data_IF_703790711186
#
_entry.id   IF_703790711186
#
_cell.length_a   1.000
_cell.length_b   1.000
_cell.length_c   1.000
_cell.angle_alpha   90.00
_cell.angle_beta   90.00
_cell.angle_gamma   90.00
#
_symmetry.space_group_name_H-M   'P 1'
#
loop_
_entity.id
_entity.type
_entity.pdbx_description
1 polymer ?
#
# COMPACT_ATOMS: atom_id res chain seq x y z
N UNK A 1 -8.31 -14.80 -19.24
CA UNK A 1 -6.69 -14.93 -18.39
C UNK A 1 -6.84 -14.28 -17.17
N UNK A 2 -6.51 -14.76 -16.68
CA UNK A 2 -6.44 -14.48 -14.86
C UNK A 2 -4.95 -14.07 -14.26
N UNK A 3 -4.74 -12.57 -13.97
CA UNK A 3 -3.96 -12.13 -13.70
C UNK A 3 -2.45 -12.69 -13.12
N UNK A 4 -1.73 -13.13 -13.26
CA UNK A 4 -0.20 -14.18 -13.10
C UNK A 4 -0.38 -14.27 -11.48
N UNK A 5 -0.53 -15.20 -10.65
CA UNK A 5 0.02 -15.19 -9.53
C UNK A 5 0.83 -14.73 -8.94
N UNK A 6 0.81 -13.35 -7.91
CA UNK A 6 2.06 -13.43 -7.42
C UNK A 6 2.39 -14.38 -6.42
N UNK A 7 3.27 -15.65 -6.92
CA UNK A 7 3.56 -16.84 -6.82
C UNK A 7 4.73 -17.09 -6.96
N UNK A 8 6.03 -16.34 -6.36
CA UNK A 8 7.44 -17.12 -6.50
C UNK A 8 8.41 -15.45 -6.43
N UNK A 9 8.03 -15.74 -5.13
CA UNK A 9 9.18 -14.57 -4.73
C UNK A 9 10.19 -15.46 -3.36
N UNK A 10 10.44 -16.29 -4.26
CA UNK A 10 11.51 -17.54 -3.19
C UNK A 10 12.50 -16.36 -3.07
N UNK A 11 13.01 -16.65 -1.70
CA UNK A 11 14.14 -15.63 -0.84
C UNK A 11 14.18 -14.00 -1.28
N UNK A 12 13.22 -13.59 -0.80
CA UNK A 12 13.57 -12.05 -0.49
C UNK A 12 14.34 -12.22 0.64
N UNK A 13 15.73 -11.09 -0.16
CA UNK A 13 16.45 -10.12 0.32
C UNK A 13 15.51 -9.27 0.88
N UNK A 14 15.56 -8.99 2.36
CA UNK A 14 14.77 -8.36 3.16
C UNK A 14 13.42 -7.31 2.34
N UNK A 15 12.64 -7.09 1.76
CA UNK A 15 11.64 -6.19 0.91
C UNK A 15 11.55 -4.64 1.50
N UNK A 16 12.30 -3.85 1.02
CA UNK A 16 12.46 -2.28 1.64
C UNK A 16 12.22 -1.31 1.12
N UNK A 17 10.95 -0.61 1.72
CA UNK A 17 10.42 1.09 0.87
C UNK A 17 12.25 1.65 0.69
N UNK A 18 12.22 2.09 -0.89
CA UNK A 18 13.67 2.30 -1.28
C UNK A 18 12.81 4.24 -1.93
N UNK A 19 11.63 4.21 -2.29
CA UNK A 19 11.21 5.42 -3.18
C UNK A 19 9.79 4.84 -3.06
N UNK A 20 9.38 6.39 -3.35
CA UNK A 20 7.34 6.19 -2.97
C UNK A 20 7.34 7.60 -3.52
N UNK A 21 6.02 7.63 -4.46
CA UNK A 21 5.00 8.91 -4.21
C UNK A 21 3.77 9.38 -3.80
N UNK A 22 4.04 8.39 -2.56
CA UNK A 22 2.62 8.37 -1.53
C UNK A 22 3.11 9.67 -0.92
N UNK A 23 1.87 10.77 -0.33
CA UNK A 23 2.01 11.87 0.27
C UNK A 23 2.35 11.03 1.94
N UNK A 24 3.19 12.32 2.66
CA UNK A 24 3.42 12.18 3.83
C UNK A 24 2.42 12.09 4.54
N UNK A 25 1.17 12.17 4.19
CA UNK A 25 -0.15 11.85 5.18
C UNK A 25 -0.24 10.58 5.63
N UNK A 26 0.30 9.14 4.64
CA UNK A 26 0.05 7.69 5.45
C UNK A 26 1.28 7.46 6.35
N UNK A 27 1.40 6.87 6.78
CA UNK A 27 2.50 6.62 7.72
C UNK A 27 3.66 5.27 7.33
N UNK A 28 3.78 4.94 5.80
CA UNK A 28 4.32 4.42 4.89
C UNK A 28 5.74 3.95 5.51
N UNK A 29 6.04 4.50 6.04
CA UNK A 29 7.38 3.96 6.28
C UNK A 29 7.46 3.01 7.44
N UNK A 30 6.44 3.43 8.76
CA UNK A 30 5.80 2.85 9.48
C UNK A 30 5.20 1.30 9.36
N UNK A 31 4.66 1.10 8.32
CA UNK A 31 3.64 0.69 8.12
C UNK A 31 4.56 -0.37 7.16
N UNK A 32 5.45 0.09 6.19
CA UNK A 32 6.56 -0.87 5.61
C UNK A 32 7.95 -1.46 6.75
N UNK A 33 8.11 -0.92 7.43
CA UNK A 33 9.09 -1.69 8.67
C UNK A 33 8.26 -2.75 9.25
N UNK A 34 6.95 -2.46 9.69
CA UNK A 34 6.28 -3.64 10.09
C UNK A 34 6.16 -4.58 9.39
N UNK A 35 5.28 -4.49 8.43
CA UNK A 35 4.67 -5.19 7.04
C UNK A 35 5.44 -6.10 6.03
N UNK A 36 6.34 -5.12 5.63
CA UNK A 36 6.87 -5.66 4.12
C UNK A 36 7.70 -6.93 4.37
N UNK A 37 8.70 -6.78 5.90
CA UNK A 37 9.89 -8.08 5.71
C UNK A 37 9.08 -9.72 5.66
N UNK A 38 7.59 -9.47 6.67
CA UNK A 38 7.03 -10.63 6.71
C UNK A 38 5.61 -10.85 6.06
N UNK A 39 4.71 -9.70 5.92
CA UNK A 39 3.72 -10.02 5.14
C UNK A 39 3.32 -8.65 4.42
N UNK A 40 4.02 -8.99 3.29
CA UNK A 40 3.83 -7.49 1.82
C UNK A 40 2.49 -7.93 1.85
N UNK A 41 1.52 -8.90 1.21
CA UNK A 41 0.16 -8.93 1.38
C UNK A 41 -0.37 -7.81 2.07
N UNK A 42 -0.50 -8.09 3.40
CA UNK A 42 -1.02 -7.25 4.28
C UNK A 42 -0.98 -5.45 4.31
N UNK A 43 0.90 -5.14 3.80
CA UNK A 43 1.10 -3.99 3.71
C UNK A 43 0.35 -3.49 2.67
N UNK A 44 -0.01 -4.58 1.01
CA UNK A 44 -0.65 -3.79 0.21
C UNK A 44 -1.98 -3.77 0.11
N UNK A 45 -2.36 -4.51 1.49
CA UNK A 45 -4.03 -4.09 1.18
C UNK A 45 -3.97 -2.84 2.29
N UNK A 46 -3.32 -2.92 3.23
CA UNK A 46 -3.48 -1.68 3.86
C UNK A 46 -3.17 -0.08 3.19
N UNK A 47 -2.37 -0.64 2.52
CA UNK A 47 -1.80 0.99 1.63
C UNK A 47 -3.47 1.40 0.85
N UNK A 48 -4.09 0.24 0.30
CA UNK A 48 -5.16 0.63 -0.43
C UNK A 48 -5.88 0.87 -0.03
N UNK A 49 -6.60 0.41 1.21
CA UNK A 49 -7.67 0.93 2.50
C UNK A 49 -7.29 2.26 2.30
N UNK A 50 -5.90 2.90 2.86
CA UNK A 50 -5.89 4.60 3.17
C UNK A 50 -5.82 5.38 1.95
N UNK A 51 -5.42 5.01 0.67
CA UNK A 51 -5.72 5.40 -0.67
C UNK A 51 -7.36 5.46 -0.89
N UNK A 52 -7.81 4.46 -1.03
CA UNK A 52 -9.58 4.83 -1.30
C UNK A 52 -10.12 5.58 -0.20
N UNK A 53 -9.76 5.59 0.87
CA UNK A 53 -10.64 5.99 1.55
C UNK A 53 -10.34 7.57 2.02
N UNK A 54 -9.16 8.03 1.42
CA UNK A 54 -8.95 9.39 1.25
C UNK A 54 -9.40 10.07 -0.40
N UNK A 55 -9.40 9.30 -1.29
CA UNK A 55 -10.32 9.41 -2.65
C UNK A 55 -11.57 9.43 -2.21
N UNK A 56 -12.15 8.50 -1.73
CA UNK A 56 -13.72 8.65 -1.07
C UNK A 56 -13.97 9.91 -0.36
N UNK A 57 -13.01 10.72 0.66
CA UNK A 57 -13.50 11.19 1.11
C UNK A 57 -13.26 12.74 0.59
N UNK A 58 -12.49 12.64 -0.80
CA UNK A 58 -12.28 13.97 -1.46
C UNK A 58 -13.32 13.83 -2.66
N UNK A 59 -13.90 12.90 -3.21
CA UNK A 59 -15.07 12.86 -3.72
C UNK A 59 -16.43 13.13 -3.17
N UNK A 60 -16.49 13.35 -1.60
CA UNK A 60 -17.65 12.95 -0.90
C UNK A 60 -17.46 14.70 -1.12
N UNK A 61 -16.47 15.16 -0.68
CA UNK A 61 -15.96 17.08 -0.82
C UNK A 61 -16.72 17.95 -2.08
N UNK A 62 -16.40 16.95 -2.80
CA UNK A 62 -16.36 17.34 -4.79
C UNK A 62 -18.01 17.45 -4.99
N UNK A 63 -19.03 16.42 -4.16
CA UNK A 63 -20.66 16.56 -4.38
C UNK A 63 -20.79 17.15 -3.66
N UNK A 64 -20.29 18.19 -2.85
CA UNK A 64 -20.74 18.74 -1.46
C UNK A 64 -20.82 20.39 -2.11
N UNK A 65 -19.90 20.25 -3.52
CA UNK A 65 -20.13 21.82 -3.83
C UNK A 65 -20.71 21.67 -5.09
#
# INVERSE_FOLDING_TARGET
QPCREFRELGEFRELRLRRHSIPPFLPLEALAGHFLPHRPRQFLALLLQHLNAFVARREQLRQLQ
#
